data_IF_662170950924
#
_entry.id   IF_662170950924
#
_cell.length_a   1.000
_cell.length_b   1.000
_cell.length_c   1.000
_cell.angle_alpha   90.00
_cell.angle_beta   90.00
_cell.angle_gamma   90.00
#
_symmetry.space_group_name_H-M   'P 1'
#
loop_
_entity.id
_entity.type
_entity.pdbx_description
1 polymer ?
2 non-polymer ?
3 water ?
#
# COMPACT_ATOMS: atom_id res chain seq x y z
N UNK A 11 20.34 7.91 -9.08
CA UNK A 11 20.27 6.46 -9.27
C UNK A 11 21.61 5.89 -9.68
N UNK A 12 21.87 4.65 -9.25
CA UNK A 12 23.09 3.94 -9.61
C UNK A 12 22.87 3.19 -10.92
N UNK A 13 23.83 3.29 -11.83
CA UNK A 13 23.77 2.55 -13.08
C UNK A 13 24.39 1.18 -12.86
N UNK A 14 23.65 0.13 -13.22
CA UNK A 14 24.10 -1.25 -13.04
C UNK A 14 24.46 -1.81 -14.42
N UNK A 15 25.56 -2.57 -14.47
CA UNK A 15 25.91 -3.14 -15.76
C UNK A 15 25.09 -4.41 -16.01
N UNK A 16 24.64 -4.64 -17.25
CA UNK A 16 23.78 -5.81 -17.51
C UNK A 16 24.40 -7.15 -17.13
N UNK A 17 25.72 -7.26 -17.17
CA UNK A 17 26.36 -8.52 -16.81
C UNK A 17 26.17 -8.86 -15.34
N UNK A 18 25.71 -7.91 -14.53
CA UNK A 18 25.50 -8.14 -13.10
C UNK A 18 24.08 -8.61 -12.78
N UNK A 19 23.21 -8.73 -13.77
CA UNK A 19 21.79 -9.01 -13.56
C UNK A 19 21.43 -10.31 -14.27
N UNK A 20 20.81 -11.23 -13.54
CA UNK A 20 20.24 -12.45 -14.10
C UNK A 20 18.73 -12.42 -13.88
N UNK A 21 17.97 -12.52 -14.95
CA UNK A 21 16.52 -12.66 -14.84
C UNK A 21 16.20 -14.14 -14.71
N UNK A 22 15.39 -14.48 -13.71
CA UNK A 22 15.07 -15.88 -13.40
C UNK A 22 13.60 -16.20 -13.72
N UNK A 23 12.70 -15.60 -12.97
CA UNK A 23 11.27 -15.89 -13.09
C UNK A 23 10.47 -14.63 -13.44
N UNK A 24 9.49 -14.75 -14.31
CA UNK A 24 8.55 -13.65 -14.53
C UNK A 24 7.60 -13.60 -13.35
N UNK A 25 7.39 -12.41 -12.79
CA UNK A 25 6.53 -12.22 -11.64
C UNK A 25 5.45 -11.18 -11.86
N UNK A 26 5.43 -10.51 -13.01
CA UNK A 26 4.42 -9.49 -13.23
C UNK A 26 4.60 -8.85 -14.59
N UNK A 27 3.83 -7.79 -14.81
CA UNK A 27 3.85 -7.06 -16.06
C UNK A 27 4.12 -5.58 -15.80
N UNK A 28 4.95 -4.99 -16.65
CA UNK A 28 5.17 -3.56 -16.64
C UNK A 28 4.33 -2.87 -17.71
N UNK A 29 4.53 -1.57 -17.83
CA UNK A 29 3.78 -0.78 -18.80
C UNK A 29 4.13 -1.18 -20.22
N UNK A 30 5.40 -1.54 -20.46
CA UNK A 30 5.86 -2.01 -21.78
C UNK A 30 7.07 -2.91 -21.57
N UNK A 31 6.80 -4.08 -21.01
CA UNK A 31 7.83 -5.01 -20.62
C UNK A 31 7.36 -5.85 -19.45
N UNK A 32 8.22 -6.78 -19.05
CA UNK A 32 7.90 -7.71 -17.98
C UNK A 32 8.59 -7.32 -16.68
N UNK A 33 8.11 -7.90 -15.58
CA UNK A 33 8.73 -7.78 -14.28
C UNK A 33 9.21 -9.16 -13.86
N UNK A 34 10.49 -9.26 -13.49
CA UNK A 34 11.11 -10.53 -13.19
C UNK A 34 11.62 -10.54 -11.75
N UNK A 35 11.70 -11.75 -11.18
CA UNK A 35 12.59 -11.96 -10.04
C UNK A 35 13.93 -12.41 -10.60
N UNK A 36 15.01 -11.95 -9.96
CA UNK A 36 16.32 -12.35 -10.38
C UNK A 36 17.36 -12.11 -9.33
N UNK A 37 18.62 -12.07 -9.77
CA UNK A 37 19.76 -11.90 -8.89
C UNK A 37 20.64 -10.77 -9.38
N UNK A 38 21.20 -10.02 -8.45
CA UNK A 38 22.11 -8.91 -8.74
C UNK A 38 23.43 -9.18 -8.04
N UNK A 39 24.51 -8.98 -8.77
CA UNK A 39 25.88 -9.18 -8.24
C UNK A 39 26.61 -7.87 -7.99
N UNK A 40 27.36 -7.81 -6.89
CA UNK A 40 28.27 -6.71 -6.59
C UNK A 40 29.07 -7.03 -5.34
N UNK A 46 25.51 -12.77 -4.39
CA UNK A 46 24.36 -12.33 -5.21
C UNK A 46 23.25 -11.88 -4.24
N UNK A 47 22.43 -10.92 -4.63
CA UNK A 47 21.26 -10.56 -3.79
C UNK A 47 20.02 -10.70 -4.66
N UNK A 48 18.89 -11.25 -4.17
CA UNK A 48 17.70 -11.34 -4.97
C UNK A 48 17.12 -9.94 -5.22
N UNK A 49 16.56 -9.76 -6.41
CA UNK A 49 16.01 -8.47 -6.82
C UNK A 49 14.74 -8.70 -7.64
N UNK A 50 13.94 -7.64 -7.75
CA UNK A 50 12.88 -7.54 -8.74
C UNK A 50 13.33 -6.61 -9.87
N UNK A 51 12.92 -6.92 -11.10
CA UNK A 51 13.46 -6.25 -12.28
C UNK A 51 12.30 -5.91 -13.22
N UNK A 52 12.07 -4.62 -13.46
CA UNK A 52 11.08 -4.19 -14.45
C UNK A 52 11.81 -3.74 -15.71
N UNK A 53 11.41 -4.28 -16.86
CA UNK A 53 12.08 -3.99 -18.12
C UNK A 53 11.23 -3.06 -18.97
N UNK A 54 11.90 -2.38 -19.90
CA UNK A 54 11.24 -1.58 -20.93
C UNK A 54 11.74 -2.10 -22.28
N UNK A 55 10.87 -2.77 -23.02
CA UNK A 55 11.27 -3.57 -24.18
C UNK A 55 11.24 -2.78 -25.49
N UNK A 56 11.94 -3.35 -26.47
CA UNK A 56 12.12 -2.71 -27.77
C UNK A 56 10.78 -2.28 -28.36
N UNK A 57 10.75 -1.07 -28.88
CA UNK A 57 9.53 -0.50 -29.43
C UNK A 57 8.81 0.45 -28.50
N UNK A 58 9.29 0.63 -27.27
CA UNK A 58 8.64 1.57 -26.36
C UNK A 58 8.63 2.98 -26.96
N UNK A 59 7.60 3.74 -26.61
CA UNK A 59 7.41 5.08 -27.13
C UNK A 59 8.24 6.09 -26.34
N UNK A 60 8.32 7.31 -26.89
CA UNK A 60 8.97 8.40 -26.17
C UNK A 60 8.32 8.61 -24.79
N UNK A 61 6.99 8.66 -24.75
CA UNK A 61 6.28 8.85 -23.48
C UNK A 61 6.60 7.73 -22.50
N UNK A 62 6.63 6.48 -22.97
CA UNK A 62 6.95 5.36 -22.09
C UNK A 62 8.36 5.46 -21.54
N UNK A 63 9.32 5.89 -22.36
CA UNK A 63 10.69 6.07 -21.87
C UNK A 63 10.77 7.20 -20.86
N UNK A 64 10.08 8.31 -21.11
CA UNK A 64 10.06 9.42 -20.15
C UNK A 64 9.52 8.94 -18.81
N UNK A 65 8.41 8.18 -18.85
CA UNK A 65 7.77 7.74 -17.62
C UNK A 65 8.61 6.70 -16.90
N UNK A 66 9.29 5.83 -17.66
CA UNK A 66 10.09 4.76 -17.07
C UNK A 66 11.32 5.34 -16.37
N UNK A 67 12.08 6.17 -17.07
CA UNK A 67 13.24 6.82 -16.46
C UNK A 67 12.82 7.82 -15.37
N UNK A 68 11.69 8.50 -15.56
CA UNK A 68 11.19 9.38 -14.52
C UNK A 68 10.80 8.62 -13.26
N UNK A 69 10.23 7.43 -13.43
CA UNK A 69 9.96 6.57 -12.28
C UNK A 69 11.25 6.19 -11.57
N UNK A 70 12.26 5.74 -12.33
CA UNK A 70 13.55 5.41 -11.75
C UNK A 70 14.11 6.59 -10.96
N UNK A 71 14.04 7.79 -11.55
CA UNK A 71 14.58 8.97 -10.88
C UNK A 71 13.89 9.26 -9.55
N UNK A 72 12.56 9.17 -9.52
CA UNK A 72 11.82 9.45 -8.29
C UNK A 72 12.17 8.42 -7.21
N UNK A 73 12.21 7.14 -7.59
CA UNK A 73 12.57 6.09 -6.65
C UNK A 73 13.97 6.30 -6.10
N UNK A 74 14.86 6.81 -6.94
CA UNK A 74 16.24 7.04 -6.53
C UNK A 74 16.32 8.11 -5.44
N UNK A 75 15.41 9.05 -5.49
CA UNK A 75 15.31 10.16 -4.53
C UNK A 75 14.83 9.65 -3.16
N UNK A 76 13.99 8.64 -3.15
CA UNK A 76 13.43 8.16 -1.85
C UNK A 76 14.47 7.36 -1.07
N UNK A 77 14.58 7.62 0.22
CA UNK A 77 15.45 6.85 1.11
C UNK A 77 14.67 6.74 2.42
N UNK A 78 13.92 5.66 2.56
CA UNK A 78 13.09 5.47 3.74
C UNK A 78 12.87 3.99 3.99
N UNK A 79 12.86 3.61 5.27
CA UNK A 79 12.67 2.22 5.69
C UNK A 79 11.40 1.60 5.12
N UNK A 80 10.34 2.39 4.93
CA UNK A 80 9.06 1.82 4.52
C UNK A 80 8.70 2.15 3.07
N UNK A 81 9.71 2.41 2.25
CA UNK A 81 9.56 2.65 0.82
C UNK A 81 10.47 1.67 0.11
N UNK A 82 9.96 1.02 -0.94
CA UNK A 82 10.75 0.04 -1.66
C UNK A 82 12.08 0.65 -2.10
N UNK A 83 13.16 -0.11 -1.91
CA UNK A 83 14.49 0.38 -2.19
C UNK A 83 14.90 0.12 -3.63
N UNK A 84 15.42 1.14 -4.31
CA UNK A 84 15.94 1.01 -5.66
C UNK A 84 17.38 0.54 -5.57
N UNK A 85 17.68 -0.59 -6.22
CA UNK A 85 19.08 -1.02 -6.29
C UNK A 85 19.81 -0.27 -7.40
N UNK A 86 19.15 -0.05 -8.53
CA UNK A 86 19.76 0.72 -9.58
C UNK A 86 18.98 0.59 -10.86
N UNK A 87 19.57 1.11 -11.92
CA UNK A 87 18.92 1.16 -13.22
C UNK A 87 19.91 0.73 -14.28
N UNK A 88 19.38 0.17 -15.35
CA UNK A 88 20.12 -0.04 -16.59
C UNK A 88 19.46 0.88 -17.61
N UNK A 89 20.15 1.96 -17.97
CA UNK A 89 19.66 2.88 -18.98
C UNK A 89 20.55 2.96 -20.20
N UNK A 90 21.82 2.57 -20.08
CA UNK A 90 22.78 2.66 -21.17
C UNK A 90 22.69 1.49 -22.14
N UNK A 91 21.94 0.46 -21.82
CA UNK A 91 21.82 -0.73 -22.65
C UNK A 91 20.36 -1.10 -22.77
N UNK A 92 20.04 -1.91 -23.79
CA UNK A 92 18.67 -2.36 -24.01
C UNK A 92 18.55 -3.85 -23.74
N UNK A 93 17.46 -4.31 -23.11
CA UNK A 93 16.34 -3.50 -22.61
C UNK A 93 16.73 -2.73 -21.37
N UNK A 94 16.10 -1.57 -21.18
CA UNK A 94 16.33 -0.82 -19.96
C UNK A 94 15.62 -1.52 -18.80
N UNK A 95 16.12 -1.29 -17.59
CA UNK A 95 15.64 -2.02 -16.43
C UNK A 95 15.63 -1.12 -15.19
N UNK A 96 14.62 -1.31 -14.35
CA UNK A 96 14.60 -0.79 -12.99
C UNK A 96 14.73 -1.97 -12.04
N UNK A 97 15.67 -1.90 -11.11
CA UNK A 97 16.01 -3.03 -10.27
C UNK A 97 15.81 -2.63 -8.82
N UNK A 98 14.95 -3.36 -8.11
CA UNK A 98 14.65 -3.07 -6.72
C UNK A 98 15.00 -4.27 -5.86
N UNK A 99 15.01 -4.04 -4.54
CA UNK A 99 15.09 -5.14 -3.61
C UNK A 99 13.93 -6.11 -3.83
N UNK A 100 14.13 -7.34 -3.38
CA UNK A 100 13.12 -8.38 -3.45
C UNK A 100 12.60 -8.64 -2.05
N UNK A 101 11.28 -8.71 -1.92
CA UNK A 101 10.65 -8.91 -0.62
C UNK A 101 10.00 -10.29 -0.66
N UNK A 102 10.56 -11.22 0.11
CA UNK A 102 10.21 -12.63 -0.08
C UNK A 102 8.78 -12.95 0.35
N UNK A 103 8.17 -12.14 1.20
CA UNK A 103 6.79 -12.41 1.55
C UNK A 103 5.78 -11.81 0.58
N UNK A 104 6.25 -11.04 -0.42
CA UNK A 104 5.37 -10.58 -1.48
C UNK A 104 4.39 -9.50 -1.02
N UNK A 105 3.29 -9.42 -1.75
CA UNK A 105 2.30 -8.37 -1.53
C UNK A 105 1.47 -8.62 -0.27
N UNK A 106 1.17 -7.53 0.44
CA UNK A 106 0.51 -7.64 1.74
C UNK A 106 -0.89 -8.25 1.66
N UNK A 107 -1.66 -7.94 0.61
CA UNK A 107 -3.03 -8.47 0.55
C UNK A 107 -3.02 -10.00 0.50
N UNK A 108 -2.23 -10.55 -0.40
CA UNK A 108 -2.11 -12.00 -0.52
C UNK A 108 -1.49 -12.60 0.73
N UNK A 109 -0.46 -11.93 1.27
CA UNK A 109 0.21 -12.42 2.47
C UNK A 109 -0.77 -12.59 3.62
N UNK A 110 -1.58 -11.57 3.90
CA UNK A 110 -2.52 -11.65 5.00
C UNK A 110 -3.59 -12.72 4.75
N UNK A 111 -4.06 -12.85 3.50
CA UNK A 111 -5.09 -13.83 3.20
C UNK A 111 -4.57 -15.24 3.37
N UNK A 112 -3.28 -15.45 3.21
CA UNK A 112 -2.65 -16.75 3.37
C UNK A 112 -2.22 -17.03 4.80
N UNK A 113 -2.32 -16.05 5.68
CA UNK A 113 -1.87 -16.17 7.09
C UNK A 113 -2.99 -15.69 8.03
N UNK A 114 -4.21 -16.06 7.70
CA UNK A 114 -5.37 -15.54 8.44
C UNK A 114 -5.28 -15.91 9.90
N UNK A 115 -5.34 -14.89 10.76
CA UNK A 115 -5.34 -15.05 12.20
C UNK A 115 -4.00 -15.37 12.84
N UNK A 116 -2.90 -15.29 12.08
CA UNK A 116 -1.61 -15.75 12.58
C UNK A 116 -0.83 -14.70 13.35
N UNK A 117 -1.30 -13.45 13.41
CA UNK A 117 -0.54 -12.36 13.98
C UNK A 117 -1.23 -11.78 15.21
N UNK A 118 -0.45 -11.14 16.06
CA UNK A 118 -1.03 -10.44 17.19
C UNK A 118 -1.52 -9.07 16.75
N UNK A 119 -2.44 -8.51 17.53
CA UNK A 119 -2.89 -7.14 17.28
C UNK A 119 -1.71 -6.18 17.18
N UNK A 120 -0.72 -6.35 18.06
CA UNK A 120 0.44 -5.46 18.05
C UNK A 120 1.24 -5.59 16.75
N UNK A 121 1.38 -6.81 16.24
CA UNK A 121 2.03 -7.00 14.94
C UNK A 121 1.26 -6.31 13.83
N UNK A 122 -0.04 -6.49 13.80
CA UNK A 122 -0.85 -5.84 12.75
C UNK A 122 -0.75 -4.33 12.83
N UNK A 123 -0.85 -3.77 14.05
CA UNK A 123 -0.76 -2.32 14.19
C UNK A 123 0.64 -1.83 13.82
N UNK A 124 1.67 -2.62 14.13
CA UNK A 124 3.03 -2.29 13.71
C UNK A 124 3.16 -2.20 12.21
N UNK A 125 2.47 -3.08 11.48
CA UNK A 125 2.52 -3.00 10.02
C UNK A 125 1.86 -1.72 9.51
N UNK A 126 0.78 -1.29 10.18
CA UNK A 126 0.15 -0.04 9.81
C UNK A 126 1.02 1.17 10.13
N UNK A 127 1.72 1.13 11.25
CA UNK A 127 2.62 2.24 11.57
C UNK A 127 3.70 2.39 10.50
N UNK A 128 4.24 1.26 10.03
CA UNK A 128 5.24 1.30 8.98
C UNK A 128 4.69 1.87 7.67
N UNK A 129 3.51 1.40 7.27
CA UNK A 129 2.91 1.94 6.05
C UNK A 129 2.68 3.44 6.20
N UNK A 130 2.15 3.85 7.36
CA UNK A 130 1.87 5.28 7.59
C UNK A 130 3.15 6.11 7.53
N UNK A 131 4.24 5.60 8.10
CA UNK A 131 5.50 6.34 8.04
C UNK A 131 6.00 6.47 6.61
N UNK A 132 5.87 5.41 5.82
CA UNK A 132 6.22 5.53 4.40
C UNK A 132 5.36 6.55 3.67
N UNK A 133 4.06 6.53 3.94
CA UNK A 133 3.16 7.49 3.31
C UNK A 133 3.41 8.91 3.79
N UNK A 134 3.70 9.08 5.09
CA UNK A 134 4.07 10.41 5.58
C UNK A 134 5.28 10.95 4.82
N UNK A 135 6.28 10.10 4.60
CA UNK A 135 7.46 10.50 3.84
C UNK A 135 7.08 10.89 2.42
N UNK A 136 6.30 10.05 1.74
CA UNK A 136 5.90 10.35 0.36
C UNK A 136 5.13 11.66 0.29
N UNK A 137 4.17 11.85 1.19
CA UNK A 137 3.39 13.09 1.16
C UNK A 137 4.27 14.30 1.39
N UNK A 138 5.23 14.20 2.33
CA UNK A 138 6.16 15.29 2.61
C UNK A 138 7.06 15.58 1.43
N UNK A 139 7.43 14.55 0.67
CA UNK A 139 8.22 14.68 -0.55
C UNK A 139 7.37 15.14 -1.73
N UNK A 140 6.09 15.43 -1.51
CA UNK A 140 5.17 15.91 -2.55
C UNK A 140 4.88 14.85 -3.60
N UNK A 141 4.80 13.59 -3.17
CA UNK A 141 4.44 12.50 -4.06
C UNK A 141 3.05 12.00 -3.66
N UNK A 142 2.10 12.14 -4.57
CA UNK A 142 0.76 11.63 -4.36
C UNK A 142 0.69 10.24 -5.01
N UNK A 143 0.34 9.25 -4.22
CA UNK A 143 0.45 7.86 -4.67
C UNK A 143 -0.66 7.49 -5.64
N UNK A 144 -1.92 7.76 -5.25
CA UNK A 144 -3.14 7.54 -6.03
C UNK A 144 -3.62 6.09 -6.04
N UNK A 145 -2.75 5.14 -5.71
CA UNK A 145 -3.10 3.72 -5.80
C UNK A 145 -2.77 2.98 -4.52
N UNK A 146 -2.91 3.63 -3.37
CA UNK A 146 -2.52 2.97 -2.13
C UNK A 146 -3.56 1.92 -1.76
N UNK A 147 -3.12 0.69 -1.54
CA UNK A 147 -3.95 -0.48 -1.28
C UNK A 147 -2.98 -1.56 -0.83
N UNK A 148 -3.48 -2.56 -0.10
CA UNK A 148 -2.58 -3.60 0.39
C UNK A 148 -1.85 -4.32 -0.75
N UNK A 149 -2.48 -4.39 -1.92
CA UNK A 149 -1.82 -5.02 -3.06
C UNK A 149 -0.54 -4.32 -3.50
N UNK A 150 -0.36 -3.04 -3.12
CA UNK A 150 0.83 -2.29 -3.46
C UNK A 150 1.79 -2.13 -2.30
N UNK A 151 1.63 -2.93 -1.25
CA UNK A 151 2.53 -2.90 -0.10
C UNK A 151 3.22 -4.24 -0.01
N UNK A 152 4.55 -4.22 0.05
CA UNK A 152 5.35 -5.43 0.07
C UNK A 152 5.84 -5.70 1.48
N UNK A 153 6.02 -6.99 1.80
CA UNK A 153 6.36 -7.43 3.15
C UNK A 153 7.68 -8.18 3.12
N UNK A 154 8.61 -7.81 3.99
CA UNK A 154 9.87 -8.54 4.04
C UNK A 154 9.87 -9.55 5.18
N UNK A 155 11.00 -10.23 5.36
CA UNK A 155 11.10 -11.28 6.36
C UNK A 155 11.21 -10.76 7.79
N UNK A 156 11.26 -9.44 7.99
CA UNK A 156 11.11 -8.86 9.33
C UNK A 156 9.71 -8.31 9.56
N UNK A 157 8.76 -8.61 8.69
CA UNK A 157 7.40 -8.07 8.74
C UNK A 157 7.36 -6.58 8.45
N UNK A 158 8.42 -6.02 7.89
CA UNK A 158 8.42 -4.61 7.53
C UNK A 158 7.66 -4.44 6.23
N UNK A 159 6.71 -3.50 6.23
CA UNK A 159 5.89 -3.19 5.08
C UNK A 159 6.49 -2.00 4.35
N UNK A 160 6.58 -2.11 3.03
CA UNK A 160 7.16 -1.06 2.21
C UNK A 160 6.21 -0.68 1.10
N UNK A 161 6.00 0.62 0.93
CA UNK A 161 5.15 1.10 -0.15
C UNK A 161 5.83 0.92 -1.50
N UNK A 162 5.05 0.47 -2.48
CA UNK A 162 5.44 0.33 -3.88
C UNK A 162 4.34 0.91 -4.75
N UNK A 163 4.58 0.97 -6.08
CA UNK A 163 3.61 1.61 -6.98
C UNK A 163 3.83 1.08 -8.39
N UNK A 164 2.84 1.34 -9.25
CA UNK A 164 2.98 1.07 -10.67
C UNK A 164 3.76 2.22 -11.32
N UNK A 165 3.84 2.21 -12.65
CA UNK A 165 4.43 3.32 -13.36
C UNK A 165 3.56 4.57 -13.28
N UNK A 186 -9.36 2.02 -9.03
CA UNK A 186 -9.59 1.29 -7.78
C UNK A 186 -10.65 1.97 -6.93
N UNK A 187 -11.91 1.95 -7.42
CA UNK A 187 -12.99 2.71 -6.80
C UNK A 187 -13.04 2.47 -5.29
N UNK A 188 -12.98 1.20 -4.88
CA UNK A 188 -13.15 0.86 -3.44
C UNK A 188 -12.08 1.45 -2.53
N UNK A 189 -10.95 1.85 -3.08
CA UNK A 189 -9.88 2.41 -2.28
C UNK A 189 -9.77 3.93 -2.38
N UNK A 190 -10.59 4.57 -3.22
CA UNK A 190 -10.35 5.93 -3.66
C UNK A 190 -11.32 6.90 -2.99
N UNK A 191 -10.78 8.06 -2.58
CA UNK A 191 -11.59 9.06 -1.91
C UNK A 191 -12.65 9.63 -2.85
N UNK A 192 -13.78 10.09 -2.30
CA UNK A 192 -14.86 10.58 -3.18
C UNK A 192 -14.43 11.69 -4.13
N UNK A 193 -13.62 12.65 -3.66
CA UNK A 193 -13.27 13.78 -4.53
C UNK A 193 -12.35 13.34 -5.66
N UNK A 194 -11.58 12.27 -5.44
CA UNK A 194 -10.72 11.77 -6.50
C UNK A 194 -11.55 11.05 -7.56
N UNK A 195 -12.57 10.31 -7.13
CA UNK A 195 -13.49 9.71 -8.09
C UNK A 195 -14.30 10.78 -8.82
N UNK A 196 -14.86 11.73 -8.08
CA UNK A 196 -15.87 12.61 -8.66
C UNK A 196 -15.27 13.65 -9.58
N UNK A 197 -14.12 14.23 -9.21
CA UNK A 197 -13.54 15.27 -10.05
C UNK A 197 -12.03 15.17 -10.19
N UNK A 198 -11.46 14.00 -9.90
CA UNK A 198 -10.05 13.70 -10.19
C UNK A 198 -9.10 14.51 -9.33
N UNK A 199 -9.54 14.86 -8.13
CA UNK A 199 -8.67 15.59 -7.20
C UNK A 199 -7.90 14.57 -6.37
N UNK A 200 -6.70 14.24 -6.81
CA UNK A 200 -5.83 13.30 -6.11
C UNK A 200 -4.80 14.09 -5.31
N UNK A 201 -4.81 13.91 -3.98
CA UNK A 201 -3.87 14.61 -3.10
C UNK A 201 -3.42 13.65 -2.00
N UNK A 202 -2.53 14.13 -1.14
CA UNK A 202 -2.19 13.32 0.02
C UNK A 202 -3.41 13.04 0.90
N UNK A 203 -4.44 13.91 0.85
CA UNK A 203 -5.65 13.66 1.63
C UNK A 203 -6.50 12.57 1.01
N UNK A 204 -6.50 12.41 -0.32
CA UNK A 204 -7.14 11.23 -0.87
C UNK A 204 -6.32 9.96 -0.58
N UNK A 205 -4.99 10.10 -0.48
CA UNK A 205 -4.18 8.97 -0.03
C UNK A 205 -4.52 8.58 1.41
N UNK A 206 -4.90 9.55 2.26
CA UNK A 206 -5.30 9.22 3.63
C UNK A 206 -6.57 8.38 3.64
N UNK A 207 -7.55 8.72 2.78
CA UNK A 207 -8.71 7.86 2.62
C UNK A 207 -8.30 6.45 2.29
N UNK A 208 -7.42 6.28 1.29
CA UNK A 208 -6.95 4.96 0.93
C UNK A 208 -6.26 4.28 2.09
N UNK A 209 -5.48 5.04 2.87
CA UNK A 209 -4.83 4.44 4.03
C UNK A 209 -5.84 3.88 5.01
N UNK A 210 -6.94 4.58 5.22
CA UNK A 210 -8.01 4.03 6.06
C UNK A 210 -8.51 2.70 5.55
N UNK A 211 -8.68 2.60 4.23
CA UNK A 211 -9.08 1.31 3.66
C UNK A 211 -7.99 0.26 3.91
N UNK A 212 -6.72 0.62 3.74
CA UNK A 212 -5.64 -0.32 4.03
C UNK A 212 -5.68 -0.77 5.49
N UNK A 213 -5.97 0.15 6.43
CA UNK A 213 -6.12 -0.25 7.83
C UNK A 213 -7.16 -1.35 7.97
N UNK A 214 -8.30 -1.19 7.29
CA UNK A 214 -9.36 -2.18 7.35
C UNK A 214 -8.92 -3.49 6.69
N UNK A 215 -8.21 -3.39 5.56
CA UNK A 215 -7.67 -4.61 4.95
C UNK A 215 -6.73 -5.35 5.90
N UNK A 216 -5.84 -4.62 6.57
CA UNK A 216 -4.91 -5.29 7.49
C UNK A 216 -5.66 -5.94 8.65
N UNK A 217 -6.58 -5.19 9.29
CA UNK A 217 -7.25 -5.71 10.47
C UNK A 217 -8.19 -6.87 10.18
N UNK A 218 -8.63 -7.03 8.93
CA UNK A 218 -9.49 -8.14 8.50
C UNK A 218 -8.72 -9.27 7.83
N UNK A 219 -7.39 -9.19 7.79
CA UNK A 219 -6.56 -10.19 7.09
C UNK A 219 -6.92 -10.27 5.60
N UNK A 220 -7.10 -9.10 4.99
CA UNK A 220 -7.27 -9.07 3.54
C UNK A 220 -8.67 -9.27 3.03
N UNK A 221 -9.69 -8.92 3.80
CA UNK A 221 -11.03 -8.99 3.25
C UNK A 221 -11.23 -7.94 2.17
N UNK A 222 -12.06 -8.27 1.20
CA UNK A 222 -12.33 -7.35 0.11
C UNK A 222 -13.19 -6.19 0.63
N UNK A 223 -12.74 -4.94 0.52
CA UNK A 223 -13.56 -3.83 1.02
C UNK A 223 -14.93 -3.84 0.36
N UNK A 224 -15.97 -3.70 1.19
CA UNK A 224 -17.37 -3.65 0.78
C UNK A 224 -17.88 -4.98 0.23
N UNK A 225 -17.09 -6.06 0.35
CA UNK A 225 -17.51 -7.41 -0.04
C UNK A 225 -18.03 -7.38 -1.48
N UNK A 226 -19.24 -7.88 -1.74
CA UNK A 226 -19.72 -8.07 -3.09
C UNK A 226 -20.45 -6.86 -3.66
N UNK A 227 -20.51 -5.74 -2.93
CA UNK A 227 -21.13 -4.55 -3.49
C UNK A 227 -20.44 -4.20 -4.81
N UNK A 228 -21.24 -3.78 -5.79
CA UNK A 228 -20.67 -3.29 -7.04
C UNK A 228 -20.03 -1.91 -6.81
N UNK A 229 -19.24 -1.47 -7.79
CA UNK A 229 -18.60 -0.16 -7.67
C UNK A 229 -19.63 0.94 -7.50
N UNK A 230 -20.72 0.89 -8.27
CA UNK A 230 -21.78 1.89 -8.13
C UNK A 230 -22.44 1.82 -6.76
N UNK A 231 -22.65 0.60 -6.24
CA UNK A 231 -23.23 0.46 -4.91
C UNK A 231 -22.30 1.00 -3.83
N UNK A 232 -20.99 0.80 -4.00
CA UNK A 232 -20.03 1.37 -3.06
C UNK A 232 -20.12 2.89 -3.05
N UNK A 233 -20.09 3.51 -4.24
CA UNK A 233 -20.13 4.97 -4.28
C UNK A 233 -21.44 5.50 -3.71
N UNK A 234 -22.56 4.82 -3.99
CA UNK A 234 -23.85 5.23 -3.44
C UNK A 234 -23.85 5.12 -1.92
N UNK A 235 -23.33 4.02 -1.38
CA UNK A 235 -23.27 3.85 0.07
C UNK A 235 -22.43 4.95 0.71
N UNK A 236 -21.25 5.22 0.15
CA UNK A 236 -20.39 6.25 0.70
C UNK A 236 -21.08 7.61 0.67
N UNK A 237 -21.73 7.92 -0.45
CA UNK A 237 -22.44 9.19 -0.54
C UNK A 237 -23.60 9.28 0.43
N UNK A 238 -24.27 8.16 0.71
CA UNK A 238 -25.33 8.13 1.70
C UNK A 238 -24.81 8.22 3.15
N UNK A 239 -23.49 8.11 3.36
CA UNK A 239 -22.90 8.23 4.67
C UNK A 239 -22.49 6.92 5.31
N UNK A 240 -22.76 5.79 4.68
CA UNK A 240 -22.35 4.51 5.22
C UNK A 240 -20.84 4.35 5.14
N UNK A 241 -20.30 3.60 6.08
CA UNK A 241 -18.86 3.32 6.12
C UNK A 241 -18.66 1.85 6.47
N UNK A 242 -17.48 1.34 6.13
CA UNK A 242 -17.17 -0.04 6.46
C UNK A 242 -17.32 -0.27 7.97
N UNK A 243 -17.90 -1.39 8.38
CA UNK A 243 -18.07 -1.67 9.81
C UNK A 243 -16.76 -2.14 10.42
N UNK A 244 -16.75 -2.24 11.73
CA UNK A 244 -15.53 -2.62 12.41
C UNK A 244 -15.14 -4.04 12.03
N UNK A 245 -13.86 -4.31 11.84
CA UNK A 245 -13.37 -5.69 11.76
C UNK A 245 -13.57 -6.39 13.10
N UNK A 246 -13.55 -7.72 13.04
CA UNK A 246 -13.55 -8.52 14.24
C UNK A 246 -12.27 -8.28 15.02
N UNK A 247 -12.38 -8.25 16.35
CA UNK A 247 -11.24 -8.14 17.27
C UNK A 247 -10.39 -6.90 16.99
N UNK A 248 -11.06 -5.79 16.68
CA UNK A 248 -10.33 -4.58 16.30
C UNK A 248 -10.25 -3.63 17.48
N UNK A 249 -9.07 -3.13 17.82
CA UNK A 249 -8.98 -2.11 18.87
C UNK A 249 -9.87 -0.92 18.53
N UNK A 250 -10.58 -0.45 19.56
CA UNK A 250 -11.44 0.72 19.41
C UNK A 250 -10.67 1.90 18.83
N UNK A 251 -9.43 2.11 19.28
CA UNK A 251 -8.65 3.25 18.80
C UNK A 251 -8.37 3.14 17.31
N UNK A 252 -8.12 1.92 16.83
CA UNK A 252 -7.81 1.69 15.43
C UNK A 252 -9.04 1.90 14.56
N UNK A 253 -10.22 1.46 15.02
CA UNK A 253 -11.44 1.73 14.25
C UNK A 253 -11.77 3.21 14.22
N UNK A 254 -11.64 3.91 15.35
CA UNK A 254 -11.83 5.35 15.37
C UNK A 254 -10.93 6.06 14.36
N UNK A 255 -9.67 5.65 14.29
CA UNK A 255 -8.73 6.30 13.38
C UNK A 255 -9.10 6.04 11.92
N UNK A 256 -9.44 4.80 11.57
CA UNK A 256 -9.81 4.56 10.17
C UNK A 256 -11.08 5.33 9.81
N UNK A 257 -12.02 5.46 10.76
CA UNK A 257 -13.23 6.22 10.47
C UNK A 257 -12.93 7.69 10.18
N UNK A 258 -11.96 8.27 10.88
CA UNK A 258 -11.62 9.66 10.60
C UNK A 258 -10.89 9.81 9.26
N UNK A 259 -10.23 8.76 8.78
CA UNK A 259 -9.68 8.81 7.44
C UNK A 259 -10.76 8.88 6.37
N UNK A 260 -11.99 8.46 6.68
CA UNK A 260 -13.07 8.39 5.71
C UNK A 260 -14.05 9.54 5.85
N UNK A 261 -13.60 10.69 6.34
CA UNK A 261 -14.46 11.86 6.36
C UNK A 261 -14.70 12.33 4.93
N UNK A 262 -15.95 12.69 4.64
CA UNK A 262 -16.29 13.18 3.31
C UNK A 262 -15.52 14.45 3.00
N UNK A 263 -15.46 15.38 3.96
CA UNK A 263 -14.75 16.63 3.76
C UNK A 263 -13.25 16.38 3.93
N UNK A 264 -12.50 16.58 2.84
CA UNK A 264 -11.09 16.24 2.80
C UNK A 264 -10.31 16.96 3.89
N UNK A 265 -10.68 18.21 4.20
CA UNK A 265 -9.93 18.99 5.16
C UNK A 265 -10.06 18.46 6.58
N UNK A 266 -11.07 17.63 6.86
CA UNK A 266 -11.26 17.07 8.19
C UNK A 266 -10.46 15.80 8.42
N UNK A 267 -9.92 15.18 7.37
CA UNK A 267 -9.16 13.96 7.53
C UNK A 267 -7.83 14.27 8.17
N UNK A 268 -7.36 13.39 9.04
CA UNK A 268 -6.01 13.56 9.59
C UNK A 268 -4.98 13.61 8.49
N UNK A 269 -3.88 14.30 8.74
CA UNK A 269 -2.71 14.17 7.88
C UNK A 269 -1.91 12.95 8.30
N UNK A 270 -1.00 12.54 7.43
CA UNK A 270 -0.18 11.39 7.75
C UNK A 270 0.64 11.59 9.02
N UNK A 271 1.06 12.83 9.28
CA UNK A 271 1.80 13.06 10.56
C UNK A 271 0.93 12.69 11.77
N UNK A 272 -0.35 13.01 11.72
CA UNK A 272 -1.29 12.68 12.83
C UNK A 272 -1.41 11.15 12.94
N UNK A 273 -1.56 10.49 11.80
CA UNK A 273 -1.72 9.03 11.80
C UNK A 273 -0.46 8.37 12.40
N UNK A 274 0.72 8.77 11.93
CA UNK A 274 1.95 8.18 12.48
C UNK A 274 2.04 8.41 13.98
N UNK A 275 1.73 9.63 14.42
CA UNK A 275 1.85 9.96 15.84
C UNK A 275 0.92 9.12 16.68
N UNK A 276 -0.34 8.97 16.25
CA UNK A 276 -1.31 8.18 16.99
C UNK A 276 -0.90 6.72 17.06
N UNK A 277 -0.53 6.14 15.91
CA UNK A 277 -0.13 4.73 15.89
C UNK A 277 1.10 4.49 16.74
N UNK A 278 2.08 5.40 16.67
CA UNK A 278 3.26 5.26 17.52
C UNK A 278 2.89 5.27 18.99
N UNK A 279 2.00 6.18 19.40
CA UNK A 279 1.64 6.25 20.82
C UNK A 279 0.86 5.03 21.27
N UNK A 280 0.00 4.49 20.39
CA UNK A 280 -0.74 3.28 20.74
C UNK A 280 0.21 2.10 20.92
N UNK A 281 1.21 1.98 20.04
CA UNK A 281 2.15 0.88 20.14
C UNK A 281 3.01 1.00 21.39
N UNK A 282 3.38 2.23 21.75
CA UNK A 282 4.27 2.43 22.89
C UNK A 282 3.55 2.29 24.21
N UNK A 283 2.22 2.37 24.20
CA UNK A 283 1.38 2.10 25.37
C UNK A 283 0.40 1.00 24.99
N UNK A 284 0.88 -0.24 24.86
CA UNK A 284 0.08 -1.27 24.18
C UNK A 284 -1.21 -1.65 24.88
N UNK A 285 -1.35 -1.40 26.18
CA UNK A 285 -2.65 -1.63 26.82
C UNK A 285 -3.75 -0.82 26.15
N UNK A 286 -3.39 0.27 25.48
CA UNK A 286 -4.40 1.07 24.78
C UNK A 286 -5.11 0.27 23.69
N UNK A 287 -4.47 -0.78 23.19
CA UNK A 287 -5.04 -1.58 22.10
C UNK A 287 -5.95 -2.69 22.62
N UNK A 288 -6.05 -2.87 23.94
CA UNK A 288 -6.83 -3.96 24.49
C UNK A 288 -8.32 -3.69 24.47
N UNK A 289 -8.72 -2.43 24.43
CA UNK A 289 -10.13 -2.06 24.37
C UNK A 289 -10.58 -2.24 22.93
N UNK A 290 -11.55 -3.14 22.70
CA UNK A 290 -11.95 -3.49 21.36
C UNK A 290 -13.29 -2.84 21.03
N UNK A 291 -13.43 -2.44 19.76
CA UNK A 291 -14.71 -1.98 19.26
C UNK A 291 -15.67 -3.15 19.16
N UNK A 292 -16.94 -2.87 19.42
CA UNK A 292 -17.97 -3.88 19.28
C UNK A 292 -18.06 -4.33 17.83
N UNK A 293 -18.13 -5.64 17.62
CA UNK A 293 -18.31 -6.19 16.29
C UNK A 293 -19.79 -6.47 16.08
N UNK A 294 -20.34 -5.97 14.99
CA UNK A 294 -21.74 -6.22 14.68
C UNK A 294 -21.87 -7.59 14.05
N UNK A 295 -22.32 -8.60 14.80
CA UNK A 295 -22.43 -9.94 14.22
C UNK A 295 -23.58 -9.93 13.23
N UNK A 296 -23.38 -10.63 12.11
CA UNK A 296 -24.41 -10.74 11.05
C UNK A 296 -25.22 -12.01 11.31
N UNK A 297 -24.52 -13.05 11.78
CA UNK A 297 -25.14 -14.33 12.13
C UNK A 297 -25.25 -14.36 13.64
N UNK A 298 -26.43 -14.74 14.13
CA UNK A 298 -26.62 -14.99 15.55
C UNK A 298 -26.96 -16.45 15.72
N UNK A 299 -26.20 -17.15 16.54
CA UNK A 299 -26.44 -18.54 16.87
C UNK A 299 -26.98 -18.60 18.29
N UNK A 300 -28.11 -19.28 18.48
CA UNK A 300 -28.68 -19.49 19.80
C UNK A 300 -28.23 -20.86 20.31
N UNK A 301 -27.56 -20.88 21.45
CA UNK A 301 -27.22 -22.12 22.13
C UNK A 301 -27.55 -21.96 23.60
N UNK A 302 -27.84 -23.07 24.31
CA UNK A 302 -28.19 -22.98 25.74
C UNK A 302 -26.97 -22.74 26.63
X LIG B 1 10.07 -1.23 -10.19
X LIG B 1 10.14 -2.47 -9.57
X LIG B 1 9.48 -2.65 -8.35
X LIG B 1 8.78 -1.59 -7.77
X LIG B 1 8.68 -0.35 -8.41
X LIG B 1 9.36 -0.17 -9.61
X LIG B 1 7.98 0.66 -7.72
X LIG B 1 7.41 3.00 -7.71
X LIG B 1 7.27 3.16 -6.31
X LIG B 1 6.77 4.34 -5.73
X LIG B 1 6.43 5.40 -6.57
X LIG B 1 6.60 5.27 -7.96
X LIG B 1 7.08 4.09 -8.51
X LIG B 1 10.86 -3.52 -10.15
X LIG B 1 8.56 -4.57 -7.35
X LIG B 1 7.76 -6.44 -6.21
X LIG B 1 6.28 -4.93 -7.15
X LIG B 1 9.15 -7.77 -4.87
X LIG B 1 7.87 -9.46 -4.56
X LIG B 1 7.21 -8.59 -5.32
X LIG B 1 3.86 -5.31 -7.02
X LIG B 1 2.72 -4.43 -6.53
X LIG B 1 3.66 -2.47 -7.47
X LIG B 1 4.85 -3.19 -8.04
X LIG B 1 6.58 4.49 -4.33
X LIG B 1 6.39 5.65 -4.13
X LIG B 1 5.73 3.91 -4.07
X LIG B 1 7.52 4.10 -3.85
X LIG B 1 7.92 1.88 -8.32
X LIG B 1 9.61 -3.86 -7.79
X LIG B 1 8.79 -5.69 -6.66
X LIG B 1 6.50 -6.05 -6.46
X LIG B 1 7.30 -4.19 -7.59
X LIG B 1 8.01 -7.54 -5.53
X LIG B 1 9.06 -8.96 -4.28
X LIG B 1 5.04 -4.49 -7.40
X LIG B 1 2.47 -3.34 -7.47
X LIG B 1 7.55 0.41 -6.61
#
# INVERSE_FOLDING_TARGET
>A
GDPNQAVLKFTTEIHPSCVTRQKVIGAGEFGEVYKGMLKTSSGKKEVPVAIKTLKAGYTEKQRVDFLGEAGIMGQFSHHNIIRLEGVISKYKPMMIITEYMENGALDKFLREKDGEFSVLQLVGMLRGIAAGMKYLANMNYVHRDLAARNILVNSNLVCKVSDFGLSRVLEDDPEATYTTSGGKIPIRWTAPEAISYRKFTSASDVWSFGIVMWEVMTYGERPYWELSNHEVMKAINDGFRLPTPMDCPSAIYQLMMQCWQQERARRPKFADIVSILDKLIRAPDSLKTLADFDPRVSIRLPSTSG
>B hetero
1 HNZ CAA CAB CAC CAD CAE CAF CAG CAJ CAK CAL CAM CAN CAO CAP CAR CAT CAV CAY CBA CBB CBD CBE CBG CBH CBI FBJ FBK FBL NAH NAQ NAS NAU NAW NAX NAZ NBC NBF OAI
#
